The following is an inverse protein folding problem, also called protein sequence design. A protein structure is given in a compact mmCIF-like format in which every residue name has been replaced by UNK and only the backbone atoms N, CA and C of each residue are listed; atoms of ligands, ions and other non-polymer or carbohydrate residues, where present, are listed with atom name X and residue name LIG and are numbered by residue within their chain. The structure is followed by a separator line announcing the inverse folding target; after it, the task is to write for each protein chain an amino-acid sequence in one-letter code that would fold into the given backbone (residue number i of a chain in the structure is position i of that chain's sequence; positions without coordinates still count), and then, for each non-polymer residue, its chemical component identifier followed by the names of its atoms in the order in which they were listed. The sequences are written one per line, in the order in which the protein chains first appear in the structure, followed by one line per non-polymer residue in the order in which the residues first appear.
data_IF_931828329271
#
_entry.id   IF_931828329271
#
_cell.length_a   1.000
_cell.length_b   1.000
_cell.length_c   1.000
_cell.angle_alpha   90.00
_cell.angle_beta   90.00
_cell.angle_gamma   90.00
#
_symmetry.space_group_name_H-M   'P 1'
#
loop_
_entity.id
_entity.type
_entity.pdbx_description
1 polymer ?
#
# COMPACT_ATOMS: atom_id res chain seq x y z
N UNK A 1 -12.59 -4.85 13.25
CA UNK A 1 -12.03 -6.35 12.66
C UNK A 1 -10.63 -6.06 12.05
N UNK A 2 -9.34 -5.89 12.43
CA UNK A 2 -7.99 -5.50 11.64
C UNK A 2 -7.54 -7.10 11.16
N UNK A 3 -7.94 -7.51 9.59
CA UNK A 3 -7.54 -8.24 9.06
C UNK A 3 -5.96 -8.39 9.49
N UNK A 4 -5.40 -9.53 10.04
CA UNK A 4 -4.00 -9.84 10.35
C UNK A 4 -3.00 -9.29 8.89
N UNK A 5 -3.45 -9.68 7.63
CA UNK A 5 -2.49 -9.36 6.50
C UNK A 5 -2.57 -7.41 6.70
N UNK A 6 -3.48 -7.03 6.98
CA UNK A 6 -3.35 -5.18 7.09
C UNK A 6 -2.62 -4.68 8.08
N UNK A 7 -2.73 -5.35 8.99
CA UNK A 7 -1.31 -4.55 10.33
C UNK A 7 -0.17 -5.01 9.74
N UNK A 8 0.31 -6.49 9.20
CA UNK A 8 1.18 -6.68 8.55
C UNK A 8 1.98 -6.00 7.69
N UNK A 9 0.66 -5.44 6.34
CA UNK A 9 1.20 -4.49 5.69
C UNK A 9 1.32 -3.03 5.78
N UNK A 10 0.62 -2.49 6.69
CA UNK A 10 0.76 -1.55 7.34
C UNK A 10 1.92 -0.92 8.35
N UNK A 11 1.48 -1.76 9.54
CA UNK A 11 2.59 -1.51 10.50
C UNK A 11 3.40 -2.72 10.73
N UNK A 12 3.62 -3.92 10.13
CA UNK A 12 4.56 -4.76 10.12
C UNK A 12 5.38 -4.68 9.20
N UNK A 13 6.23 -5.79 8.73
CA UNK A 13 7.32 -6.14 7.99
C UNK A 13 7.22 -5.77 6.68
N UNK A 14 5.77 -6.11 6.24
CA UNK A 14 4.83 -5.52 4.85
C UNK A 14 5.20 -4.04 5.06
N UNK A 15 5.31 -3.30 5.92
CA UNK A 15 5.46 -2.08 5.53
C UNK A 15 6.94 -1.41 5.52
N UNK A 16 7.96 -1.88 6.43
CA UNK A 16 8.79 -2.12 5.83
C UNK A 16 9.75 -2.32 4.44
N UNK A 17 8.99 -3.55 3.58
CA UNK A 17 9.04 -4.27 2.14
C UNK A 17 8.73 -2.50 1.53
N UNK A 18 7.63 -2.30 1.49
CA UNK A 18 7.15 -1.25 0.55
C UNK A 18 7.73 0.07 0.82
N UNK A 19 8.31 0.54 1.88
CA UNK A 19 8.58 2.01 2.73
C UNK A 19 7.61 3.04 1.97
N UNK A 20 6.84 2.80 3.17
CA UNK A 20 5.52 3.97 2.79
C UNK A 20 6.23 5.85 2.84
N UNK A 21 5.26 6.32 1.77
CA UNK A 21 6.28 8.04 1.56
C UNK A 21 7.22 7.83 0.81
N UNK A 22 7.85 6.50 0.48
CA UNK A 22 8.87 6.52 -0.99
C UNK A 22 8.55 7.19 -2.28
N UNK A 23 8.78 7.53 -3.42
CA UNK A 23 8.27 6.95 -4.66
C UNK A 23 8.36 6.20 -5.17
N UNK A 24 7.10 5.15 -5.31
CA UNK A 24 6.45 3.92 -6.47
C UNK A 24 6.85 3.10 -4.93
N UNK A 25 6.22 3.41 -4.01
CA UNK A 25 5.96 2.66 -2.75
C UNK A 25 4.25 2.40 -2.91
N UNK A 26 3.29 2.96 -3.86
CA UNK A 26 2.31 1.70 -4.08
C UNK A 26 2.07 1.22 -5.46
N UNK A 27 3.29 1.22 -6.25
CA UNK A 27 4.16 0.18 -6.96
C UNK A 27 4.53 -1.40 -6.33
N UNK A 28 4.99 -1.00 -5.43
CA UNK A 28 5.43 -2.12 -4.58
C UNK A 28 4.47 -2.60 -3.88
N UNK A 29 3.65 -2.23 -2.98
CA UNK A 29 2.50 -3.03 -2.61
C UNK A 29 1.19 -3.33 -3.57
N UNK A 30 1.35 -2.91 -4.74
CA UNK A 30 0.85 -3.63 -5.36
C UNK A 30 1.08 -5.00 -5.92
N UNK A 31 2.45 -5.17 -6.33
CA UNK A 31 3.01 -5.68 -7.13
C UNK A 31 3.28 -6.82 -5.82
N UNK A 32 3.05 -6.74 -4.90
CA UNK A 32 2.97 -7.63 -3.70
C UNK A 32 1.60 -8.38 -3.82
N UNK A 33 0.88 -7.59 -3.30
CA UNK A 33 -0.59 -7.64 -2.99
C UNK A 33 -1.25 -8.75 -4.20
N UNK A 34 -0.76 -8.16 -5.33
CA UNK A 34 -1.58 -8.76 -6.19
C UNK A 34 -1.23 -10.19 -6.61
N UNK A 35 -0.67 -10.81 -5.67
CA UNK A 35 -0.19 -12.68 -5.56
C UNK A 35 -1.22 -12.85 -4.78
N UNK A 36 -1.80 -12.40 -3.67
CA UNK A 36 -2.45 -12.84 -2.92
C UNK A 36 -3.94 -12.22 -2.60
N UNK A 37 -4.00 -11.06 -3.07
CA UNK A 37 -5.79 -10.78 -3.91
C UNK A 37 -6.15 -10.31 -5.03
N UNK A 38 -5.49 -10.41 -6.06
CA UNK A 38 -5.74 -9.93 -7.01
C UNK A 38 -5.40 -8.35 -7.83
N UNK A 39 -5.17 -8.17 -9.10
CA UNK A 39 -5.28 -6.86 -9.69
C UNK A 39 -6.32 -5.52 -8.84
N UNK A 40 -7.18 -6.26 -9.42
CA UNK A 40 -8.48 -5.38 -8.49
C UNK A 40 -8.67 -4.95 -7.65
N UNK A 41 -8.41 -6.00 -6.48
CA UNK A 41 -8.57 -5.43 -4.99
C UNK A 41 -7.32 -5.03 -4.44
N UNK A 42 -6.03 -5.36 -4.89
CA UNK A 42 -4.71 -4.81 -4.77
C UNK A 42 -4.38 -3.46 -5.15
N UNK A 43 -5.14 -2.97 -6.22
CA UNK A 43 -5.38 -1.60 -6.37
C UNK A 43 -6.12 -0.96 -5.44
N UNK A 44 -7.29 -0.95 -5.00
CA UNK A 44 -8.13 -0.41 -3.91
C UNK A 44 -7.56 -0.69 -2.14
N UNK A 45 -7.09 -1.63 -1.98
CA UNK A 45 -6.38 -1.93 -0.69
C UNK A 45 -4.74 -0.80 -1.07
N UNK A 46 -4.02 -0.36 -1.63
CA UNK A 46 -2.90 -0.19 -1.98
C UNK A 46 -3.19 1.58 -1.89
N UNK A 47 -3.81 1.94 -2.52
CA UNK A 47 -4.74 3.20 -2.40
C UNK A 47 -4.95 3.61 -1.08
N UNK A 48 -5.77 2.93 -0.30
CA UNK A 48 -6.55 3.20 1.14
C UNK A 48 -5.29 3.16 1.86
N UNK A 49 -4.25 2.02 2.00
CA UNK A 49 -3.05 2.19 2.65
C UNK A 49 -2.02 3.27 2.17
N UNK A 50 -1.25 3.39 1.08
CA UNK A 50 -1.12 4.68 1.07
C UNK A 50 -1.82 5.82 1.57
N UNK A 51 -2.39 6.17 1.64
CA UNK A 51 -3.60 7.72 1.65
C UNK A 51 -3.25 7.36 3.29
N UNK A 52 -3.93 6.28 4.03
CA UNK A 52 -3.99 6.11 5.66
C UNK A 52 -2.18 6.05 6.14
N UNK A 53 -1.18 5.90 5.05
CA UNK A 53 0.04 5.69 5.80
C UNK A 53 1.05 7.38 5.60
N UNK A 54 0.84 8.03 4.25
CA UNK A 54 1.15 8.80 3.54
C UNK A 54 0.13 10.31 4.13
N UNK A 55 -0.78 10.34 3.98
CA UNK A 55 -2.38 11.03 3.71
C UNK A 55 -2.46 11.64 2.21
N UNK A 56 -1.88 10.71 1.40
CA UNK A 56 -2.12 11.69 0.20
C UNK A 56 -2.57 10.56 -0.58
N UNK A 57 -3.24 10.09 -1.66
CA UNK A 57 -3.48 9.41 -2.68
C UNK A 57 -2.55 9.48 -3.60
N UNK A 58 -2.09 7.83 -4.33
CA UNK A 58 -1.63 7.84 -5.19
C UNK A 58 -1.83 8.15 -6.44
N UNK A 59 -0.86 9.04 -7.03
CA UNK A 59 -0.69 9.36 -8.27
C UNK A 59 -1.69 11.07 -8.15
N UNK A 60 -1.88 11.72 -7.18
CA UNK A 60 -1.87 12.81 -6.67
C UNK A 60 -0.86 13.66 -7.66
N UNK A 61 -0.78 14.47 -8.17
CA UNK A 61 -0.31 15.65 -8.72
C UNK A 61 0.88 16.10 -8.00
N UNK A 62 0.79 16.20 -6.35
CA UNK A 62 1.52 16.92 -5.31
C UNK A 62 2.37 15.21 -4.45
N UNK A 63 1.97 14.02 -5.32
CA UNK A 63 3.05 13.24 -5.20
C UNK A 63 4.43 13.29 -5.83
N UNK A 64 5.22 13.47 -4.99
CA UNK A 64 6.59 14.41 -6.35
C UNK A 64 7.22 12.76 -6.86
#
# INVERSE_FOLDING_TARGET
MTNSLESYWKAGEGSAKIRWGTPGDWTRCHRHLTKHVGDDRARRICSQWHHDQTGMWPGDNRNP
#
